data_IF_024229173212
#
_entry.id   IF_024229173212
#
_cell.length_a   1.000
_cell.length_b   1.000
_cell.length_c   1.000
_cell.angle_alpha   90.00
_cell.angle_beta   90.00
_cell.angle_gamma   90.00
#
_symmetry.space_group_name_H-M   'P 1'
#
loop_
_entity.id
_entity.type
_entity.pdbx_description
1 polymer ?
#
# COMPACT_ATOMS: atom_id res chain seq x y z
N UNK A 1 -8.88 0.67 14.15
CA UNK A 1 -9.45 2.11 13.70
C UNK A 1 -10.66 2.34 14.26
N UNK A 2 -11.57 1.48 14.12
CA UNK A 2 -13.40 1.70 15.03
C UNK A 2 -13.10 1.86 16.11
N UNK A 3 -12.61 1.14 16.83
CA UNK A 3 -12.77 1.64 18.50
C UNK A 3 -12.24 2.63 18.98
N UNK A 4 -11.32 3.38 18.12
CA UNK A 4 -10.66 4.60 18.23
C UNK A 4 -11.40 6.03 17.94
N UNK A 5 -12.68 5.81 17.41
CA UNK A 5 -13.39 6.59 16.75
C UNK A 5 -13.37 7.09 15.35
N UNK A 6 -12.54 6.03 14.70
CA UNK A 6 -12.43 6.27 13.14
C UNK A 6 -13.93 5.69 12.19
N UNK A 7 -14.30 6.22 11.78
CA UNK A 7 -15.49 5.61 10.83
C UNK A 7 -14.57 4.98 9.87
N UNK A 8 -14.82 3.73 9.31
CA UNK A 8 -14.39 2.83 8.69
C UNK A 8 -15.19 2.22 7.65
N UNK A 9 -14.64 2.45 6.26
CA UNK A 9 -15.40 1.70 5.58
C UNK A 9 -14.57 0.99 4.80
N UNK A 10 -15.09 -0.40 4.25
CA UNK A 10 -14.31 -1.64 4.37
C UNK A 10 -15.45 -2.28 2.62
N UNK A 11 -14.28 -2.47 1.84
CA UNK A 11 -14.66 -3.02 0.61
C UNK A 11 -13.64 -4.60 0.50
N UNK A 12 -14.68 -5.11 0.42
CA UNK A 12 -14.21 -7.01 0.16
C UNK A 12 -15.20 -7.36 -0.35
N UNK A 13 -15.02 -7.98 -1.67
CA UNK A 13 -15.84 -8.90 -2.76
C UNK A 13 -16.26 -10.37 -2.56
N UNK A 14 -14.82 -11.01 -1.70
CA UNK A 14 -14.43 -12.12 -1.58
C UNK A 14 -15.64 -12.75 -0.45
N UNK A 15 -15.87 -12.06 1.24
CA UNK A 15 -16.56 -12.11 1.93
C UNK A 15 -18.59 -11.90 2.00
N UNK A 16 -19.43 -12.65 2.64
CA UNK A 16 -20.43 -12.25 2.65
C UNK A 16 -20.81 -10.81 3.45
N UNK A 17 -19.96 -10.63 4.31
CA UNK A 17 -19.79 -9.79 5.48
C UNK A 17 -18.87 -9.19 6.46
N UNK A 18 -18.37 -8.44 6.73
CA UNK A 18 -17.22 -7.73 7.69
C UNK A 18 -17.25 -8.74 9.05
N UNK A 19 -15.91 -9.19 8.97
CA UNK A 19 -15.76 -9.64 10.55
C UNK A 19 -16.24 -9.28 11.50
N UNK A 20 -16.12 -7.65 12.03
CA UNK A 20 -16.25 -6.83 12.54
C UNK A 20 -18.02 -7.00 12.21
N UNK A 21 -18.74 -7.33 12.78
CA UNK A 21 -20.50 -7.40 12.31
C UNK A 21 -20.72 -6.32 13.36
N UNK A 22 -21.80 -5.41 13.30
CA UNK A 22 -22.14 -4.56 14.42
C UNK A 22 -21.71 -3.87 14.94
N UNK A 23 -20.18 -3.38 14.45
CA UNK A 23 -19.79 -2.30 14.80
C UNK A 23 -20.28 -0.90 14.50
N UNK A 24 -20.84 0.27 14.89
CA UNK A 24 -21.16 1.37 14.47
C UNK A 24 -20.83 2.01 13.20
N UNK A 25 -19.49 2.07 13.92
CA UNK A 25 -18.49 2.95 13.26
C UNK A 25 -18.04 2.57 11.49
N UNK A 26 -18.13 1.17 11.37
CA UNK A 26 -17.65 -0.04 10.17
C UNK A 26 -18.80 0.28 9.16
N UNK A 27 -18.74 0.25 7.65
CA UNK A 27 -19.08 0.34 7.01
C UNK A 27 -18.59 -0.90 6.39
N UNK A 28 -19.58 -1.98 5.65
CA UNK A 28 -19.14 -2.86 4.92
C UNK A 28 -19.47 -2.49 3.74
N UNK A 29 -18.87 -2.41 2.43
CA UNK A 29 -19.64 -2.92 1.18
C UNK A 29 -18.86 -3.79 0.37
N UNK A 30 -19.77 -5.17 -0.54
CA UNK A 30 -19.36 -6.25 -1.00
C UNK A 30 -18.92 -5.70 -2.16
N UNK A 31 -17.86 -5.21 -2.11
CA UNK A 31 -17.59 -4.98 -3.98
C UNK A 31 -16.26 -5.12 -3.87
N UNK A 32 -15.33 -5.97 -4.71
CA UNK A 32 -13.78 -5.46 -5.22
C UNK A 32 -13.73 -4.23 -6.09
N UNK A 33 -12.68 -3.60 -5.00
CA UNK A 33 -11.70 -2.65 -6.17
C UNK A 33 -11.24 -3.04 -7.16
N UNK A 34 -11.44 -2.10 -8.28
CA UNK A 34 -10.99 -2.03 -9.45
C UNK A 34 -10.53 -1.29 -10.40
N UNK A 35 -10.27 -1.43 -11.73
CA UNK A 35 -10.38 -0.29 -12.88
C UNK A 35 -12.00 0.05 -12.79
N UNK A 36 -12.70 -0.90 -13.25
CA UNK A 36 -13.88 -0.35 -14.26
C UNK A 36 -15.00 -0.61 -12.81
N UNK A 37 -16.14 0.60 -13.10
CA UNK A 37 -17.17 0.26 -12.36
C UNK A 37 -18.05 -0.96 -13.34
N UNK A 38 -18.71 -1.53 -11.81
CA UNK A 38 -19.73 -2.80 -12.23
C UNK A 38 -20.66 -3.15 -11.40
N UNK A 39 -21.26 -3.96 -11.37
CA UNK A 39 -22.61 -4.41 -10.31
C UNK A 39 -21.29 -4.78 -9.09
N UNK A 40 -20.28 -5.49 -9.49
CA UNK A 40 -19.48 -6.34 -8.21
C UNK A 40 -18.53 -5.63 -7.73
N UNK A 41 -17.80 -4.43 -9.28
CA UNK A 41 -16.47 -4.00 -8.49
C UNK A 41 -16.83 -2.69 -8.72
N UNK A 42 -15.75 -1.60 -7.50
CA UNK A 42 -16.06 -0.02 -7.69
C UNK A 42 -14.51 0.33 -7.65
N UNK A 43 -14.54 1.46 -8.98
CA UNK A 43 -13.45 2.50 -8.26
C UNK A 43 -12.64 3.24 -7.28
N UNK A 44 -11.50 3.41 -6.89
CA UNK A 44 -11.20 4.53 -6.49
C UNK A 44 -12.28 5.89 -6.68
N UNK A 45 -12.25 6.11 -7.62
CA UNK A 45 -13.04 7.38 -7.97
C UNK A 45 -14.67 7.15 -7.50
N UNK A 46 -15.11 5.90 -7.75
CA UNK A 46 -16.56 6.07 -7.54
C UNK A 46 -16.90 6.09 -5.97
N UNK A 47 -15.86 5.34 -5.18
CA UNK A 47 -15.49 5.01 -3.68
C UNK A 47 -15.43 6.65 -3.32
N UNK A 48 -14.58 7.35 -3.89
CA UNK A 48 -14.81 8.73 -3.46
C UNK A 48 -15.96 9.33 -4.24
N UNK A 49 -16.83 9.34 -4.59
CA UNK A 49 -17.85 10.03 -4.83
C UNK A 49 -18.85 9.78 -4.07
N UNK A 50 -18.73 8.54 -4.03
CA UNK A 50 -19.70 7.96 -3.06
C UNK A 50 -19.66 7.97 -1.42
N UNK A 51 -18.74 8.01 -1.74
CA UNK A 51 -18.52 8.49 0.29
C UNK A 51 -18.09 10.05 0.25
N UNK A 52 -18.76 10.52 1.51
CA UNK A 52 -18.00 12.12 1.53
C UNK A 52 -16.67 12.10 2.85
N UNK A 53 -15.69 11.98 2.26
CA UNK A 53 -14.51 11.95 3.22
C UNK A 53 -14.23 13.47 3.49
N UNK A 54 -14.14 14.11 4.71
CA UNK A 54 -13.54 15.22 5.28
C UNK A 54 -12.34 15.42 4.97
N UNK A 55 -11.60 16.05 3.72
CA UNK A 55 -10.06 16.33 3.31
C UNK A 55 -9.46 17.20 4.88
N UNK A 56 -10.04 17.72 5.75
CA UNK A 56 -9.68 18.03 7.07
C UNK A 56 -9.64 17.14 7.94
N UNK A 57 -10.07 15.84 7.67
CA UNK A 57 -10.12 14.63 8.55
C UNK A 57 -8.18 13.66 7.90
N UNK A 58 -7.53 13.82 8.79
CA UNK A 58 -6.43 13.33 8.78
C UNK A 58 -6.56 11.59 8.15
N UNK A 59 -7.47 11.42 6.99
CA UNK A 59 -7.78 10.13 6.18
C UNK A 59 -6.71 9.00 6.14
N UNK A 60 -7.22 7.87 5.94
CA UNK A 60 -5.99 7.13 5.79
C UNK A 60 -6.95 5.76 4.64
N UNK A 61 -5.87 5.67 3.50
CA UNK A 61 -6.04 4.23 2.56
C UNK A 61 -5.03 3.40 2.78
N UNK A 62 -5.88 2.13 3.03
CA UNK A 62 -5.35 0.64 3.49
C UNK A 62 -5.88 0.21 2.03
N UNK A 63 -4.75 -0.22 1.37
CA UNK A 63 -5.15 -1.14 0.42
C UNK A 63 -4.40 -2.52 -0.14
N UNK A 64 -4.98 -4.06 0.03
CA UNK A 64 -4.51 -5.12 -0.18
C UNK A 64 -5.14 -5.75 -1.04
N UNK A 65 -5.32 -6.05 -2.46
CA UNK A 65 -6.24 -6.75 -3.40
C UNK A 65 -5.68 -8.01 -4.15
N UNK A 66 -4.44 -8.35 -3.93
CA UNK A 66 -3.89 -9.37 -4.24
C UNK A 66 -3.11 -9.40 -5.97
N UNK A 67 -2.41 -8.08 -6.28
CA UNK A 67 -1.70 -7.14 -7.09
C UNK A 67 -2.81 -6.41 -8.30
N UNK A 68 -4.01 -6.51 -8.21
CA UNK A 68 -4.67 -5.18 -8.33
C UNK A 68 -4.15 -3.91 -8.14
N UNK A 69 -4.08 -3.60 -7.23
CA UNK A 69 -3.31 -2.22 -6.87
C UNK A 69 -2.83 -1.81 -7.84
N UNK A 70 -1.58 -2.33 -8.89
CA UNK A 70 -0.99 -1.88 -9.98
C UNK A 70 -1.82 -1.01 -10.53
N UNK A 71 -2.72 -1.37 -11.01
CA UNK A 71 -4.24 -1.36 -12.00
C UNK A 71 -4.71 -0.35 -11.71
N UNK A 72 -5.32 -0.24 -10.08
CA UNK A 72 -5.81 1.05 -9.62
C UNK A 72 -5.13 2.21 -10.00
N UNK A 73 -3.82 1.85 -9.48
CA UNK A 73 -2.99 3.09 -9.29
C UNK A 73 -2.46 3.53 -10.35
N UNK A 74 -2.33 2.98 -11.51
CA UNK A 74 -2.33 3.29 -12.53
C UNK A 74 -2.76 3.89 -13.32
N UNK A 75 -4.23 3.90 -13.07
CA UNK A 75 -5.82 4.75 -13.81
C UNK A 75 -5.91 6.39 -12.92
N UNK A 76 -5.92 5.86 -11.65
CA UNK A 76 -6.67 7.22 -10.33
C UNK A 76 -5.43 8.09 -10.79
N UNK A 77 -5.83 8.76 -10.66
CA UNK A 77 -5.59 10.50 -10.28
C UNK A 77 -4.90 10.67 -9.43
N UNK A 78 -3.33 11.07 -8.57
CA UNK A 78 -2.95 10.93 -7.74
C UNK A 78 -3.02 11.92 -7.14
N UNK A 79 -3.44 13.53 -7.66
CA UNK A 79 -3.93 14.05 -6.62
C UNK A 79 -5.09 14.20 -6.25
N UNK A 80 -5.84 13.19 -6.78
CA UNK A 80 -7.45 13.15 -6.35
C UNK A 80 -7.35 12.56 -5.25
N UNK A 81 -6.16 11.64 -5.11
CA UNK A 81 -5.89 10.41 -3.90
C UNK A 81 -5.48 11.49 -2.70
N UNK A 82 -4.18 12.26 -2.69
CA UNK A 82 -3.73 13.42 -2.16
C UNK A 82 -4.69 14.29 -1.53
N UNK A 83 -5.47 14.35 -2.47
CA UNK A 83 -6.93 15.80 -1.50
C UNK A 83 -7.59 14.75 -0.40
N UNK A 84 -8.02 13.39 -0.62
CA UNK A 84 -8.61 13.10 0.44
C UNK A 84 -7.89 12.14 1.50
N UNK A 85 -6.84 11.74 1.06
CA UNK A 85 -6.06 10.85 2.40
C UNK A 85 -4.27 11.73 2.53
N UNK A 86 -4.67 11.80 3.76
CA UNK A 86 -3.02 11.98 4.54
C UNK A 86 -2.30 11.04 4.49
N UNK A 87 -2.45 9.63 4.40
CA UNK A 87 -1.71 8.54 4.35
C UNK A 87 -2.27 7.24 3.45
N UNK A 88 -1.29 6.71 2.77
CA UNK A 88 -1.45 5.87 2.34
C UNK A 88 -1.35 4.38 2.93
N UNK A 89 -1.19 3.21 2.72
CA UNK A 89 -0.60 1.66 3.22
C UNK A 89 -1.31 1.03 1.87
N UNK A 90 -0.20 0.03 1.65
CA UNK A 90 -0.53 -0.20 0.10
C UNK A 90 0.57 -1.72 0.37
N UNK A 91 -0.37 -2.92 0.34
CA UNK A 91 0.70 -4.41 0.13
C UNK A 91 0.40 -4.50 -1.21
N UNK A 92 2.05 -4.58 -1.73
CA UNK A 92 2.30 -4.44 -3.92
C UNK A 92 2.77 -5.76 -3.48
N UNK A 93 1.82 -6.70 -4.24
CA UNK A 93 2.17 -7.70 -4.91
C UNK A 93 2.89 -7.90 -5.85
N UNK A 94 2.94 -8.71 -6.22
CA UNK A 94 3.99 -9.56 -7.87
C UNK A 94 5.04 -8.56 -8.04
N UNK A 95 6.05 -8.06 -7.26
CA UNK A 95 7.22 -7.46 -7.08
C UNK A 95 8.45 -8.79 -7.68
N UNK A 96 8.26 -9.02 -8.95
CA UNK A 96 9.27 -10.10 -9.24
C UNK A 96 10.47 -9.15 -9.70
N UNK A 97 11.78 -9.43 -9.63
CA UNK A 97 12.78 -8.67 -10.01
C UNK A 97 13.08 -9.39 -11.30
N UNK A 98 12.96 -10.38 -11.64
CA UNK A 98 13.19 -10.80 -13.00
C UNK A 98 12.15 -10.74 -14.05
N UNK A 99 10.62 -10.44 -13.79
CA UNK A 99 9.76 -9.50 -14.44
C UNK A 99 10.19 -8.22 -14.68
N UNK A 100 10.82 -8.13 -16.01
CA UNK A 100 11.43 -6.88 -16.39
C UNK A 100 10.48 -5.93 -16.70
N UNK A 101 9.63 -6.20 -17.73
CA UNK A 101 8.25 -5.50 -18.18
C UNK A 101 7.45 -4.73 -16.86
N UNK A 102 7.19 -5.96 -15.97
CA UNK A 102 5.87 -5.16 -14.76
C UNK A 102 7.03 -4.72 -13.93
N UNK A 103 7.93 -4.69 -13.60
CA UNK A 103 9.28 -4.00 -12.65
C UNK A 103 9.06 -2.83 -13.51
N UNK A 104 9.40 -2.32 -14.87
CA UNK A 104 9.38 -0.92 -15.01
C UNK A 104 7.58 -0.01 -15.15
N UNK A 105 6.80 -1.19 -15.27
CA UNK A 105 5.30 -0.02 -14.91
C UNK A 105 5.24 -0.08 -14.11
N UNK A 106 5.58 -0.81 -12.76
CA UNK A 106 6.02 -0.60 -11.53
C UNK A 106 6.60 0.76 -10.93
N UNK A 107 7.61 0.89 -11.95
CA UNK A 107 8.59 1.97 -10.96
C UNK A 107 8.16 3.66 -11.74
N UNK A 108 6.98 3.17 -12.65
CA UNK A 108 6.33 4.34 -13.50
C UNK A 108 5.17 4.92 -12.38
N UNK A 109 4.96 3.63 -11.56
CA UNK A 109 3.81 3.98 -10.83
C UNK A 109 4.09 4.72 -9.63
N UNK A 110 5.44 3.81 -8.74
CA UNK A 110 5.83 4.32 -8.17
C UNK A 110 6.23 5.61 -7.75
N UNK A 111 7.04 6.45 -9.10
CA UNK A 111 7.12 7.63 -9.32
C UNK A 111 6.09 8.71 -9.66
N UNK A 112 4.86 7.77 -9.78
CA UNK A 112 3.68 8.80 -9.97
C UNK A 112 3.14 8.96 -8.08
N UNK A 113 3.20 7.94 -7.41
CA UNK A 113 2.74 8.47 -6.21
C UNK A 113 3.61 9.32 -5.75
N UNK A 114 5.31 9.33 -5.66
CA UNK A 114 5.76 10.12 -4.76
C UNK A 114 6.04 11.67 -5.29
N UNK A 115 4.90 12.18 -6.67
CA UNK A 115 4.45 13.54 -6.40
C UNK A 115 4.37 13.86 -5.97
N UNK A 116 2.65 12.91 -5.22
CA UNK A 116 2.20 13.57 -3.59
C UNK A 116 2.75 13.00 -2.48
N UNK A 117 3.36 12.22 -2.35
CA UNK A 117 3.69 11.08 -1.22
C UNK A 117 5.21 10.88 -1.11
N UNK A 118 5.53 10.71 -0.17
CA UNK A 118 6.87 9.71 0.43
C UNK A 118 6.66 8.69 1.13
N UNK A 119 7.56 7.56 0.99
CA UNK A 119 7.42 6.28 1.98
C UNK A 119 7.69 7.03 3.58
N UNK A 120 6.98 6.59 4.49
CA UNK A 120 8.04 6.59 5.89
C UNK A 120 7.75 5.37 6.74
N UNK A 121 7.46 3.79 5.62
CA UNK A 121 7.86 3.04 6.16
C UNK A 121 7.88 1.92 5.40
N UNK A 122 8.44 0.69 5.30
CA UNK A 122 8.63 -0.48 4.45
C UNK A 122 8.97 -1.59 5.08
N UNK A 123 8.40 -2.61 4.77
CA UNK A 123 8.38 -4.11 5.32
C UNK A 123 8.37 -4.67 4.29
N UNK A 124 8.60 -5.96 3.89
CA UNK A 124 8.65 -7.21 2.94
C UNK A 124 7.34 -8.00 3.70
N UNK A 125 6.38 -8.56 3.49
CA UNK A 125 5.92 -9.58 3.64
C UNK A 125 5.93 -10.47 3.89
N UNK A 126 6.36 -11.03 4.73
CA UNK A 126 7.80 -12.89 4.49
C UNK A 126 6.59 -13.70 4.80
N UNK A 127 4.92 -13.32 4.96
CA UNK A 127 4.08 -14.76 4.85
C UNK A 127 4.07 -15.35 3.53
N UNK A 128 5.01 -14.61 2.36
CA UNK A 128 4.65 -15.27 0.63
C UNK A 128 6.40 -15.34 0.53
N UNK A 129 6.47 -15.95 -0.39
CA UNK A 129 8.10 -16.92 -0.49
C UNK A 129 9.17 -15.74 -0.01
N UNK A 130 10.64 -15.64 0.43
CA UNK A 130 11.80 -15.05 0.05
C UNK A 130 12.31 -15.89 -0.22
N UNK A 131 12.99 -15.02 -1.33
CA UNK A 131 14.24 -15.46 -2.62
C UNK A 131 15.12 -14.75 -1.92
N UNK A 132 16.29 -15.36 -2.26
CA UNK A 132 18.14 -14.79 -2.07
C UNK A 132 18.78 -14.76 -3.90
N UNK A 133 18.71 -13.57 -4.05
CA UNK A 133 19.65 -13.54 -5.37
C UNK A 133 20.85 -12.87 -5.12
N UNK A 134 21.65 -13.54 -6.13
CA UNK A 134 23.24 -12.63 -6.53
C UNK A 134 23.06 -12.02 -7.39
N UNK A 135 23.16 -10.10 -7.16
CA UNK A 135 23.26 -9.28 -7.67
C UNK A 135 24.93 -8.82 -7.48
N UNK A 136 25.67 -9.21 -9.17
CA UNK A 136 27.06 -8.74 -8.49
C UNK A 136 28.01 -9.35 -7.80
N UNK A 137 27.60 -10.33 -7.35
CA UNK A 137 28.31 -10.64 -5.86
C UNK A 137 27.83 -10.43 -4.18
N UNK A 138 26.52 -9.49 -4.88
CA UNK A 138 25.92 -8.80 -3.38
C UNK A 138 24.69 -10.28 -3.32
N UNK A 139 24.91 -10.31 -2.13
CA UNK A 139 23.27 -11.36 -1.79
C UNK A 139 22.25 -10.75 -1.45
N UNK A 140 21.83 -10.75 -2.03
CA UNK A 140 20.32 -9.91 -1.80
C UNK A 140 19.22 -10.85 -1.45
N UNK A 141 18.41 -9.91 -0.08
CA UNK A 141 17.09 -10.86 -0.10
C UNK A 141 15.50 -10.55 -0.78
N UNK A 142 15.05 -11.15 -1.50
CA UNK A 142 13.61 -10.29 -1.84
C UNK A 142 12.37 -10.98 -1.29
N UNK A 143 11.42 -10.64 -1.25
CA UNK A 143 10.31 -11.00 -1.70
C UNK A 143 9.23 -10.13 -2.42
N UNK A 144 8.60 -10.57 -3.31
CA UNK A 144 7.29 -10.21 -4.45
C UNK A 144 5.74 -9.67 -3.55
N UNK A 145 6.36 -9.56 -2.20
CA UNK A 145 4.92 -8.67 -1.34
C UNK A 145 5.31 -7.75 -0.66
N UNK A 146 5.68 -6.38 -1.12
CA UNK A 146 5.89 -5.04 0.01
C UNK A 146 4.94 -4.28 0.84
N UNK A 147 4.80 -4.61 1.63
CA UNK A 147 4.29 -3.60 2.75
C UNK A 147 4.81 -1.86 2.83
N UNK A 148 3.93 -0.65 2.24
CA UNK A 148 4.78 0.73 2.07
C UNK A 148 3.36 1.24 2.89
N UNK A 149 4.16 2.18 3.76
CA UNK A 149 3.23 3.37 4.96
C UNK A 149 3.60 4.55 3.57
N UNK A 150 2.78 5.48 3.67
CA UNK A 150 2.90 6.57 3.22
C UNK A 150 2.46 7.96 3.83
N UNK A 151 3.39 8.75 3.47
CA UNK A 151 2.59 10.20 4.35
C UNK A 151 2.76 11.54 2.95
N UNK A 152 1.20 12.26 2.97
CA UNK A 152 1.27 13.18 1.65
C UNK A 152 2.46 13.98 2.42
N UNK A 153 3.68 14.81 0.81
CA UNK A 153 4.30 15.50 1.06
C UNK A 153 4.57 16.82 1.89
N UNK A 154 3.15 17.43 1.77
CA UNK A 154 2.88 18.83 2.56
C UNK A 154 2.72 18.66 4.15
N UNK A 155 2.51 17.16 4.83
CA UNK A 155 2.30 16.82 5.93
C UNK A 155 4.26 16.00 7.00
N UNK A 156 5.29 16.15 5.76
CA UNK A 156 6.53 16.09 6.17
C UNK A 156 6.90 16.93 7.21
N UNK A 157 7.34 16.63 8.19
CA UNK A 157 8.00 17.76 8.95
C UNK A 157 9.55 18.69 8.40
N UNK A 158 9.15 19.66 8.94
CA UNK A 158 10.32 20.31 8.56
C UNK A 158 12.27 19.84 9.12
N UNK A 159 13.13 19.70 8.36
CA UNK A 159 14.09 18.75 8.79
C UNK A 159 13.84 17.53 8.66
N UNK A 160 13.27 16.91 8.41
CA UNK A 160 12.77 15.44 8.01
C UNK A 160 13.92 15.38 7.30
N UNK A 161 14.63 14.01 7.27
CA UNK A 161 15.72 13.49 6.82
C UNK A 161 15.09 12.06 5.65
N UNK A 162 15.26 11.49 4.50
CA UNK A 162 15.35 10.66 4.10
C UNK A 162 16.07 9.94 4.35
N UNK A 163 15.73 8.59 5.35
CA UNK A 163 16.61 7.48 5.67
C UNK A 163 17.24 6.63 5.15
N UNK A 164 17.96 6.73 4.36
CA UNK A 164 18.66 5.37 3.20
C UNK A 164 19.11 4.72 4.31
N UNK A 165 19.06 3.51 4.38
CA UNK A 165 19.79 2.64 4.77
C UNK A 165 20.37 0.92 4.18
N UNK A 166 21.22 0.51 3.64
CA UNK A 166 21.34 -0.89 3.40
C UNK A 166 20.81 -2.06 4.58
N UNK A 167 20.45 -2.78 3.77
CA UNK A 167 19.23 -3.83 4.55
C UNK A 167 18.84 -3.88 5.90
N UNK A 168 19.94 -3.64 6.32
CA UNK A 168 20.16 -4.66 7.89
C UNK A 168 19.85 -3.19 8.94
N UNK A 169 19.40 -2.52 8.78
CA UNK A 169 19.22 -1.52 10.06
C UNK A 169 18.08 -0.66 10.34
N UNK A 170 16.41 -1.47 9.72
CA UNK A 170 14.97 -1.16 10.96
C UNK A 170 14.60 -2.17 11.46
N UNK A 171 13.94 -2.13 12.51
CA UNK A 171 13.39 -2.84 13.57
C UNK A 171 11.62 -3.70 14.02
N UNK A 172 11.50 -4.89 13.80
CA UNK A 172 10.31 -5.20 14.18
C UNK A 172 9.96 -6.49 13.37
N UNK A 173 8.93 -7.56 13.77
CA UNK A 173 8.67 -8.84 12.56
C UNK A 173 7.38 -8.76 12.78
N UNK A 174 6.73 -8.92 11.29
CA UNK A 174 4.96 -9.10 11.48
C UNK A 174 4.94 -10.43 11.63
N UNK A 175 5.55 -11.43 11.96
CA UNK A 175 5.61 -12.73 12.92
C UNK A 175 6.60 -12.90 13.67
N UNK A 176 6.13 -12.97 14.84
CA UNK A 176 7.37 -13.57 15.95
C UNK A 176 6.88 -15.01 16.14
N UNK A 177 7.07 -15.78 15.34
CA UNK A 177 7.28 -17.07 15.75
C UNK A 177 7.76 -17.80 14.90
N UNK A 178 7.76 -17.54 13.14
CA UNK A 178 8.04 -18.64 12.28
C UNK A 178 8.81 -18.11 11.07
N UNK A 179 8.60 -16.95 10.45
CA UNK A 179 9.53 -16.57 9.40
C UNK A 179 10.55 -14.77 9.78
N UNK A 180 11.16 -14.79 9.47
CA UNK A 180 12.16 -13.49 9.68
C UNK A 180 11.84 -12.52 8.62
N UNK A 181 11.43 -11.28 9.10
CA UNK A 181 11.56 -10.37 8.23
C UNK A 181 12.16 -10.41 7.56
N UNK A 182 12.38 -10.04 5.95
CA UNK A 182 12.97 -9.71 5.18
C UNK A 182 13.05 -7.98 5.10
N UNK A 183 14.27 -6.90 4.74
CA UNK A 183 14.54 -5.87 4.43
C UNK A 183 14.67 -5.60 3.48
N UNK A 184 13.51 -4.68 2.58
CA UNK A 184 13.89 -4.12 1.30
C UNK A 184 14.68 -2.77 0.68
N UNK A 185 15.42 -3.28 0.03
CA UNK A 185 16.58 -2.31 -0.76
C UNK A 185 16.15 -1.79 -2.13
N UNK A 186 16.36 -0.50 -2.31
CA UNK A 186 16.17 0.05 -3.89
C UNK A 186 17.84 0.92 -3.92
N UNK A 187 18.79 0.14 -4.82
CA UNK A 187 19.68 0.29 -4.87
C UNK A 187 19.83 2.12 -5.49
N UNK A 188 20.95 3.20 -5.21
CA UNK A 188 21.43 4.46 -5.21
C UNK A 188 21.85 3.93 -6.89
N UNK A 189 21.51 5.48 -7.42
CA UNK A 189 22.05 5.37 -8.96
C UNK A 189 22.38 6.80 -8.57
#
# INVERSE_FOLDING_TARGET
MANMGYKVIEFDGSIEKSPYDGHENIEFVRKFVGMVDNDNVASLEKILSDFSFNPQSHNILQCDIEGAEWNVMQRIDIDLIARNFSQMIFEFHNCYPDDTQNSQKHFEILEKINKCYVPIWTHYNSIVNIFICDVDNTMLTFCPSVEISYLRKDLVPNGAKPIRFLANDIPEPNDNEVKPDIPVLFPLL
#
